data_IF_886049743253
#
_entry.id   IF_886049743253
#
_cell.length_a   1.000
_cell.length_b   1.000
_cell.length_c   1.000
_cell.angle_alpha   90.00
_cell.angle_beta   90.00
_cell.angle_gamma   90.00
#
_symmetry.space_group_name_H-M   'P 1'
#
loop_
_entity.id
_entity.type
_entity.pdbx_description
1 polymer ?
#
# COMPACT_ATOMS: atom_id res chain seq x y z
N UNK A 1 -8.68 11.15 -25.80
CA UNK A 1 -8.88 9.85 -25.53
C UNK A 1 -8.03 9.01 -26.17
N UNK A 2 -7.91 9.02 -27.91
CA UNK A 2 -7.25 8.32 -28.98
C UNK A 2 -5.77 7.76 -28.36
N UNK A 3 -5.08 8.92 -27.64
CA UNK A 3 -3.82 8.22 -27.33
C UNK A 3 -3.39 7.34 -25.81
N UNK A 4 -5.04 7.13 -25.42
CA UNK A 4 -4.91 6.09 -23.96
C UNK A 4 -5.61 4.69 -24.54
N UNK A 5 -6.09 4.50 -25.67
CA UNK A 5 -6.20 3.45 -26.06
C UNK A 5 -5.26 2.87 -27.32
N UNK A 6 -4.75 4.14 -27.52
CA UNK A 6 -3.22 3.45 -28.65
C UNK A 6 -2.69 2.25 -28.70
N UNK A 7 -2.11 2.37 -26.91
CA UNK A 7 -1.13 1.16 -26.79
C UNK A 7 -1.86 0.00 -26.12
N UNK A 8 -1.28 -1.07 -27.09
CA UNK A 8 -2.08 -2.35 -25.97
C UNK A 8 -1.19 -2.61 -24.74
N UNK A 9 -0.27 -1.97 -24.52
CA UNK A 9 0.48 -1.94 -23.54
C UNK A 9 0.35 -0.40 -22.69
N UNK A 10 0.13 -0.19 -21.64
CA UNK A 10 0.21 1.26 -20.85
C UNK A 10 1.89 1.46 -21.12
N UNK A 11 1.39 2.99 -21.96
CA UNK A 11 2.87 3.51 -22.26
C UNK A 11 2.75 4.99 -21.08
N UNK A 12 3.98 5.64 -20.82
CA UNK A 12 4.04 6.73 -19.75
C UNK A 12 3.17 7.73 -19.77
N UNK A 13 2.32 8.26 -21.06
CA UNK A 13 2.00 9.09 -21.55
C UNK A 13 -0.02 9.11 -20.67
N UNK A 14 -0.11 8.01 -21.00
CA UNK A 14 -1.42 7.38 -21.27
C UNK A 14 -2.09 7.64 -19.26
N UNK A 15 -3.03 8.04 -19.23
CA UNK A 15 -3.57 8.67 -17.96
C UNK A 15 -4.04 6.75 -17.12
N UNK A 16 -4.35 6.48 -16.01
CA UNK A 16 -5.21 5.54 -15.49
C UNK A 16 -6.54 5.78 -15.83
N UNK A 17 -7.43 5.13 -15.69
CA UNK A 17 -8.90 5.21 -15.65
C UNK A 17 -9.40 5.96 -14.19
N UNK A 18 -8.93 4.89 -13.30
CA UNK A 18 -9.05 5.63 -11.84
C UNK A 18 -8.85 7.07 -11.90
N UNK A 19 -7.13 7.34 -12.16
CA UNK A 19 -7.06 8.41 -12.31
C UNK A 19 -8.01 9.85 -12.96
N UNK A 20 -8.50 9.40 -14.03
CA UNK A 20 -9.09 10.03 -14.30
C UNK A 20 -10.68 10.42 -13.72
N UNK A 21 -10.90 9.56 -13.29
CA UNK A 21 -12.24 9.37 -12.93
C UNK A 21 -12.07 10.58 -11.08
N UNK A 22 -10.91 9.94 -10.21
CA UNK A 22 -11.06 10.78 -9.34
C UNK A 22 -10.61 12.15 -9.68
N UNK A 23 -10.29 12.56 -10.84
CA UNK A 23 -9.91 13.89 -10.97
C UNK A 23 -11.33 14.88 -11.33
N UNK A 24 -12.07 14.09 -11.96
CA UNK A 24 -13.27 14.35 -12.48
C UNK A 24 -14.13 14.67 -11.33
N UNK A 25 -14.47 14.17 -10.29
CA UNK A 25 -14.77 13.76 -8.93
C UNK A 25 -14.54 15.33 -8.24
N UNK A 26 -13.50 15.32 -8.02
CA UNK A 26 -12.53 16.54 -7.33
C UNK A 26 -13.11 18.08 -7.84
N UNK A 27 -12.90 17.75 -9.61
CA UNK A 27 -13.61 19.14 -10.46
C UNK A 27 -14.82 19.37 -9.75
N UNK A 28 -15.94 18.09 -9.65
CA UNK A 28 -17.33 18.21 -9.62
C UNK A 28 -17.74 18.79 -8.17
N UNK A 29 -16.57 18.88 -7.24
CA UNK A 29 -16.65 19.15 -5.67
C UNK A 29 -16.63 18.44 -4.93
N UNK A 30 -16.29 16.89 -4.82
CA UNK A 30 -15.84 15.83 -4.26
C UNK A 30 -15.08 15.98 -3.14
N UNK A 31 -15.01 16.44 -2.01
CA UNK A 31 -13.54 16.58 -0.86
C UNK A 31 -14.08 15.20 -0.23
N UNK A 32 -14.13 14.72 -0.46
CA UNK A 32 -14.32 13.23 0.59
C UNK A 32 -12.67 12.69 0.53
N UNK A 33 -11.44 13.28 1.21
CA UNK A 33 -10.31 13.19 1.36
C UNK A 33 -9.99 12.41 2.65
N UNK A 34 -11.14 11.26 2.96
CA UNK A 34 -10.43 10.31 4.33
C UNK A 34 -9.39 9.70 3.94
N UNK A 35 -8.87 9.82 5.07
CA UNK A 35 -6.99 8.89 5.40
C UNK A 35 -7.55 7.64 5.52
N UNK A 36 -6.52 6.78 4.52
CA UNK A 36 -6.73 5.52 4.01
C UNK A 36 -6.47 4.80 5.39
N UNK A 37 -7.34 3.90 6.01
CA UNK A 37 -7.79 3.27 7.01
C UNK A 37 -6.16 1.82 6.54
N UNK A 38 -5.35 2.08 6.05
CA UNK A 38 -4.59 1.23 5.36
C UNK A 38 -3.04 1.48 5.32
N UNK A 39 -2.15 0.14 6.39
CA UNK A 39 -0.42 0.52 6.15
C UNK A 39 0.01 0.13 5.10
N UNK A 40 0.50 0.61 4.81
CA UNK A 40 1.69 -0.29 3.20
C UNK A 40 3.37 -0.79 4.17
N UNK A 41 3.45 -1.63 3.54
CA UNK A 41 4.60 -2.36 3.94
C UNK A 41 5.54 -2.58 2.96
N UNK A 42 6.52 -2.13 2.76
CA UNK A 42 7.47 -2.63 1.78
C UNK A 42 9.07 -3.30 2.51
N UNK A 43 9.24 -3.94 2.83
CA UNK A 43 10.60 -3.97 4.03
C UNK A 43 12.00 -4.25 3.36
N UNK A 44 11.50 -4.51 1.86
CA UNK A 44 12.82 -4.35 1.23
C UNK A 44 13.78 -3.15 0.68
N UNK A 45 14.62 -3.10 0.94
CA UNK A 45 15.64 -2.06 0.81
C UNK A 45 15.43 -1.17 1.42
N UNK A 46 14.81 -1.06 2.83
CA UNK A 46 14.73 -0.23 4.37
C UNK A 46 15.83 0.03 5.04
N UNK A 47 15.78 1.41 5.57
CA UNK A 47 16.49 1.35 6.56
C UNK A 47 16.27 0.47 8.20
N UNK A 48 17.08 0.77 9.31
CA UNK A 48 16.99 -0.37 10.40
C UNK A 48 15.91 0.40 11.27
N UNK A 49 15.07 -0.80 12.15
CA UNK A 49 14.05 -0.49 12.55
C UNK A 49 12.83 0.24 11.63
N UNK A 50 12.66 0.38 10.67
CA UNK A 50 11.22 0.40 9.53
C UNK A 50 10.18 -0.47 9.78
N UNK A 51 10.73 -2.20 10.14
CA UNK A 51 9.59 -3.05 10.67
C UNK A 51 8.72 -2.56 11.75
N UNK A 52 9.68 -2.13 12.60
CA UNK A 52 8.82 -1.78 14.24
C UNK A 52 7.81 -0.43 14.14
N UNK A 53 8.74 0.04 13.33
CA UNK A 53 8.01 1.70 13.29
C UNK A 53 6.43 1.36 12.04
N UNK A 54 6.52 0.63 11.32
CA UNK A 54 5.45 0.47 10.72
C UNK A 54 4.86 -1.05 11.56
N UNK A 55 4.85 -1.46 12.27
CA UNK A 55 3.89 -2.35 13.04
C UNK A 55 3.51 -1.61 14.19
N UNK A 56 4.30 -0.60 14.26
CA UNK A 56 3.34 0.31 15.40
C UNK A 56 2.04 1.30 14.58
N UNK A 57 2.38 1.40 13.78
CA UNK A 57 1.64 2.30 12.70
C UNK A 57 0.48 1.18 12.75
N UNK A 58 0.59 -0.27 12.56
CA UNK A 58 -0.69 -0.98 12.04
C UNK A 58 -1.32 -1.77 13.61
N UNK A 59 -0.94 -0.53 14.64
CA UNK A 59 -1.49 -0.84 16.14
C UNK A 59 -2.70 0.40 16.73
N UNK A 60 -2.94 1.21 15.63
CA UNK A 60 -3.65 2.22 15.47
C UNK A 60 -5.03 1.49 15.11
N UNK A 61 -5.91 1.72 15.81
CA UNK A 61 -7.60 1.48 15.79
C UNK A 61 -8.20 1.70 14.44
N UNK A 62 -7.89 2.77 13.90
CA UNK A 62 -8.23 2.97 12.87
C UNK A 62 -7.91 2.03 11.32
N UNK A 63 -6.56 1.86 11.46
CA UNK A 63 -6.28 0.86 10.23
C UNK A 63 -6.68 -0.40 10.13
N UNK A 64 -7.34 -0.92 9.20
CA UNK A 64 -8.26 -2.29 8.81
C UNK A 64 -7.93 -2.97 7.41
N UNK A 65 -6.78 -2.35 7.32
CA UNK A 65 -5.96 -3.53 6.08
C UNK A 65 -4.28 -3.26 5.91
N UNK A 66 -3.94 -4.18 5.85
CA UNK A 66 -2.19 -4.25 5.77
C UNK A 66 -2.05 -4.56 4.59
N UNK A 67 -0.96 -3.90 3.86
CA UNK A 67 -0.39 -4.16 1.93
C UNK A 67 1.03 -4.19 2.19
N UNK A 68 1.25 -5.71 2.19
CA UNK A 68 2.63 -6.20 1.93
C UNK A 68 3.37 -6.59 0.88
N UNK A 69 4.30 -5.81 0.48
CA UNK A 69 4.78 -5.72 -0.41
C UNK A 69 6.58 -5.92 -0.44
N UNK A 70 6.67 -6.72 -1.79
CA UNK A 70 7.96 -7.13 -1.87
C UNK A 70 8.91 -8.10 -1.17
N UNK A 71 8.16 -8.94 -0.37
CA UNK A 71 8.26 -10.14 0.75
C UNK A 71 9.51 -11.00 0.44
N UNK A 72 9.09 -11.25 -1.57
CA UNK A 72 10.19 -12.39 -2.27
C UNK A 72 11.67 -12.05 -2.17
N UNK A 73 11.90 -10.51 -2.10
CA UNK A 73 13.15 -10.03 -2.33
C UNK A 73 13.66 -9.40 -0.58
N UNK A 74 12.64 -9.91 0.41
CA UNK A 74 13.50 -9.13 1.96
C UNK A 74 14.24 -10.29 2.29
N UNK A 75 15.17 -9.58 3.30
CA UNK A 75 16.35 -11.04 3.93
C UNK A 75 15.58 -11.93 4.75
N UNK A 76 15.98 -13.06 4.94
CA UNK A 76 15.13 -13.68 5.06
C UNK A 76 14.90 -13.65 6.96
N UNK A 77 15.85 -12.78 7.74
CA UNK A 77 15.45 -12.44 8.87
C UNK A 77 14.47 -11.57 9.12
N UNK A 78 14.54 -10.28 8.42
CA UNK A 78 13.75 -9.49 8.20
C UNK A 78 12.35 -9.79 7.53
N UNK A 79 11.96 -11.09 6.85
CA UNK A 79 10.77 -12.19 6.33
C UNK A 79 10.38 -12.32 7.66
N UNK A 80 11.11 -13.64 8.78
CA UNK A 80 10.84 -13.96 9.98
C UNK A 80 10.28 -13.19 10.71
N UNK A 81 10.82 -12.03 11.43
CA UNK A 81 10.07 -10.99 12.04
C UNK A 81 8.76 -10.52 12.04
N UNK A 82 8.63 -10.66 10.55
CA UNK A 82 6.92 -10.11 10.64
C UNK A 82 6.29 -11.14 10.10
N UNK A 83 6.88 -12.16 9.80
CA UNK A 83 5.82 -13.66 10.09
C UNK A 83 5.33 -14.05 11.44
N UNK A 84 6.25 -13.97 12.37
CA UNK A 84 6.30 -13.83 13.67
C UNK A 84 4.99 -13.04 14.37
N UNK A 85 5.53 -11.96 14.20
CA UNK A 85 4.13 -10.46 14.42
C UNK A 85 3.05 -10.94 13.56
N UNK A 86 2.88 -11.44 12.08
CA UNK A 86 1.29 -11.98 11.73
C UNK A 86 1.12 -13.32 12.50
N UNK A 87 1.31 -14.28 12.57
CA UNK A 87 1.15 -15.54 13.34
C UNK A 87 0.54 -14.90 14.83
N UNK A 88 1.38 -13.73 15.38
CA UNK A 88 1.19 -13.46 16.76
C UNK A 88 -0.17 -12.30 16.99
N UNK A 89 -0.90 -12.45 15.22
CA UNK A 89 -2.14 -11.48 15.25
C UNK A 89 -3.14 -12.65 15.38
N UNK A 90 -2.91 -13.24 14.47
CA UNK A 90 -3.65 -14.26 14.33
C UNK A 90 -3.99 -15.40 15.47
N UNK A 91 -3.13 -16.09 16.51
CA UNK A 91 -3.67 -16.70 17.36
C UNK A 91 -3.64 -15.87 19.03
N UNK A 92 -4.55 -15.32 19.41
CA UNK A 92 -4.59 -14.49 20.58
C UNK A 92 -4.43 -15.77 21.80
N UNK A 93 -3.35 -15.52 23.16
CA UNK A 93 -3.38 -16.39 24.11
C UNK A 93 -4.79 -16.38 24.62
#
# INVERSE_FOLDING_TARGET
LAKNIACRFREKEQFTIGSLANHLEIKAGNKNFKPMNTVYFQPYNRKNGYLNRKVRECQDPSVQWICVQSLDRCPSQIRQELFDWLESLLIPE
#
